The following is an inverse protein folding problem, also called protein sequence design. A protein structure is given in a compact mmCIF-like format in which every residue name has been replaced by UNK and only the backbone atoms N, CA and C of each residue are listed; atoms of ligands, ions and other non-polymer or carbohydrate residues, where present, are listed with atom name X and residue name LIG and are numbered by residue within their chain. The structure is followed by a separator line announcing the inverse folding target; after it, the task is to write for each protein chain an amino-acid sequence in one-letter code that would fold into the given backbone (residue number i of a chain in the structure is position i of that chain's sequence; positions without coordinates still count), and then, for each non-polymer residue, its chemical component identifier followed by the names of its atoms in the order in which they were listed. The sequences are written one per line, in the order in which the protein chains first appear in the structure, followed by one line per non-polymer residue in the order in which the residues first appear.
data_IF_614588719054
#
_entry.id   IF_614588719054
#
_cell.length_a   1.000
_cell.length_b   1.000
_cell.length_c   1.000
_cell.angle_alpha   90.00
_cell.angle_beta   90.00
_cell.angle_gamma   90.00
#
_symmetry.space_group_name_H-M   'P 1'
#
loop_
_entity.id
_entity.type
_entity.pdbx_description
1 polymer ?
#
# COMPACT_ATOMS: atom_id res chain seq x y z
N UNK A 1 -20.06 -3.04 -15.84
CA UNK A 1 -18.76 -2.26 -16.15
C UNK A 1 -18.67 -0.66 -15.68
N UNK A 2 -17.43 0.15 -16.04
CA UNK A 2 -17.26 1.29 -16.11
C UNK A 2 -16.94 1.57 -17.18
N UNK A 3 -17.41 3.36 -17.13
CA UNK A 3 -16.75 3.92 -18.51
C UNK A 3 -15.45 3.85 -18.74
N UNK A 4 -14.55 3.72 -19.59
CA UNK A 4 -13.15 3.80 -20.46
C UNK A 4 -12.69 4.26 -21.36
N UNK A 5 -11.93 5.66 -21.27
CA UNK A 5 -11.57 6.54 -22.18
C UNK A 5 -10.05 6.58 -21.91
N UNK A 6 -9.73 6.98 -23.25
CA UNK A 6 -8.42 6.81 -23.33
C UNK A 6 -7.87 8.68 -23.34
N UNK A 7 -7.24 9.05 -22.18
CA UNK A 7 -7.13 10.28 -22.81
C UNK A 7 -5.82 10.36 -23.51
N UNK A 8 -6.19 11.36 -24.82
CA UNK A 8 -5.58 11.27 -25.81
C UNK A 8 -4.32 12.05 -25.99
N UNK A 9 -4.06 13.11 -25.09
CA UNK A 9 -2.93 13.49 -24.93
C UNK A 9 -1.53 12.73 -24.06
N UNK A 10 -2.00 11.50 -23.45
CA UNK A 10 -1.22 10.69 -22.61
C UNK A 10 -1.12 9.19 -22.91
N UNK A 11 -2.25 8.98 -24.10
CA UNK A 11 -1.98 7.22 -24.21
C UNK A 11 -2.36 6.58 -23.04
N UNK A 12 -3.03 6.81 -22.19
CA UNK A 12 -3.74 5.69 -21.02
C UNK A 12 -4.95 5.75 -20.56
N UNK A 13 -5.12 5.04 -20.25
CA UNK A 13 -6.63 4.65 -20.16
C UNK A 13 -7.58 5.43 -18.99
N UNK A 14 -8.33 6.07 -18.96
CA UNK A 14 -8.79 6.49 -17.61
C UNK A 14 -10.29 6.12 -17.25
N UNK A 15 -10.72 6.34 -15.75
CA UNK A 15 -12.09 5.94 -16.04
C UNK A 15 -12.56 6.23 -14.48
N UNK A 16 -13.88 6.63 -13.84
CA UNK A 16 -13.93 6.84 -12.51
C UNK A 16 -14.02 6.17 -11.39
N UNK A 17 -14.37 6.86 -10.34
CA UNK A 17 -14.85 5.50 -8.87
C UNK A 17 -15.79 6.91 -8.06
N UNK A 18 -16.75 5.86 -7.48
CA UNK A 18 -17.20 7.06 -6.73
C UNK A 18 -16.75 6.45 -4.73
N UNK A 19 -16.28 7.56 -3.75
CA UNK A 19 -15.79 7.48 -2.93
C UNK A 19 -16.97 8.91 -1.99
N UNK A 20 -17.13 7.95 -0.76
CA UNK A 20 -18.07 8.65 0.22
C UNK A 20 -19.21 10.04 -0.74
N UNK A 21 -19.81 9.34 -1.83
CA UNK A 21 -20.45 9.87 -2.57
C UNK A 21 -19.88 10.76 -3.60
N UNK A 22 -18.77 10.83 -3.80
CA UNK A 22 -18.23 12.06 -5.07
C UNK A 22 -17.90 11.15 -5.98
N UNK A 23 -18.35 11.49 -7.26
CA UNK A 23 -17.01 10.90 -8.52
C UNK A 23 -15.99 11.64 -8.59
N UNK A 24 -15.34 10.66 -8.36
CA UNK A 24 -13.55 10.97 -9.04
C UNK A 24 -13.22 11.01 -10.30
N UNK A 25 -12.83 11.91 -10.96
CA UNK A 25 -12.18 11.52 -12.25
C UNK A 25 -11.19 12.81 -12.75
N UNK A 26 -10.43 12.53 -13.91
CA UNK A 26 -10.05 11.08 -14.46
C UNK A 26 -9.01 10.41 -13.45
N UNK A 27 -9.51 8.74 -13.59
CA UNK A 27 -9.19 8.46 -12.66
C UNK A 27 -8.00 6.97 -13.67
N UNK A 28 -6.68 7.07 -13.61
CA UNK A 28 -5.90 6.23 -14.68
C UNK A 28 -5.67 4.58 -14.10
N UNK A 29 -6.11 3.80 -14.83
CA UNK A 29 -5.57 2.40 -14.58
C UNK A 29 -4.70 1.96 -14.61
N UNK A 30 -3.44 2.42 -13.79
CA UNK A 30 -2.38 1.90 -13.66
C UNK A 30 -1.80 0.69 -13.20
N UNK A 31 -1.70 0.03 -13.77
CA UNK A 31 -0.78 -1.58 -13.83
C UNK A 31 0.42 -1.57 -12.70
N UNK A 32 1.44 -0.63 -12.89
CA UNK A 32 2.39 -0.19 -12.80
C UNK A 32 2.46 0.25 -10.97
N UNK A 33 1.23 0.78 -10.25
CA UNK A 33 1.22 1.43 -9.47
C UNK A 33 0.25 0.19 -8.09
N UNK A 34 1.88 -0.25 -7.67
CA UNK A 34 1.16 -1.84 -6.52
C UNK A 34 0.06 -0.98 -5.48
N UNK A 35 -0.46 0.34 -5.00
CA UNK A 35 -1.16 0.69 -4.34
C UNK A 35 -2.72 -0.12 -4.74
N UNK A 36 -3.47 -0.27 -3.71
CA UNK A 36 -5.16 -0.56 -4.47
C UNK A 36 -5.51 1.35 -5.09
N UNK A 37 -5.76 2.27 -4.88
CA UNK A 37 -5.73 3.25 -5.10
C UNK A 37 -5.16 4.76 -4.67
N UNK A 38 -4.44 5.47 -5.20
CA UNK A 38 -4.02 6.40 -5.10
C UNK A 38 -4.32 7.61 -5.40
N UNK A 39 -4.73 8.69 -4.75
CA UNK A 39 -5.42 9.88 -5.04
C UNK A 39 -4.73 10.94 -5.35
N UNK A 40 -4.85 12.08 -5.66
CA UNK A 40 -4.26 12.99 -5.43
C UNK A 40 -5.27 14.09 -4.05
N UNK A 41 -4.64 14.92 -3.60
CA UNK A 41 -4.99 15.92 -2.13
C UNK A 41 -5.79 16.44 -2.75
N UNK A 42 -6.67 16.97 -3.69
CA UNK A 42 -7.60 17.75 -4.25
C UNK A 42 -8.59 16.56 -4.52
N UNK A 43 -8.28 15.44 -4.52
CA UNK A 43 -9.94 14.29 -5.23
C UNK A 43 -10.05 13.82 -3.58
N UNK A 44 -9.04 13.30 -2.72
CA UNK A 44 -9.46 13.03 -1.53
C UNK A 44 -9.84 14.42 -0.69
N UNK A 45 -9.62 15.39 -1.11
CA UNK A 45 -10.74 16.22 0.17
C UNK A 45 -12.22 16.86 -0.45
N UNK A 46 -12.50 16.45 -1.97
CA UNK A 46 -13.56 16.06 -2.84
C UNK A 46 -14.39 15.10 -1.61
N UNK A 47 -13.56 13.95 -1.54
CA UNK A 47 -14.52 12.81 -1.14
C UNK A 47 -15.36 12.81 0.37
N UNK A 48 -16.84 13.01 0.81
CA UNK A 48 -17.31 13.21 1.78
C UNK A 48 -16.64 12.02 3.00
N UNK A 49 -16.03 11.57 3.50
CA UNK A 49 -15.48 10.37 3.92
C UNK A 49 -15.57 10.82 5.79
N UNK A 50 -16.66 9.98 5.97
CA UNK A 50 -17.41 10.26 7.37
C UNK A 50 -16.35 9.84 8.86
N UNK A 51 -15.25 9.13 7.99
CA UNK A 51 -13.44 9.02 9.17
C UNK A 51 -12.11 9.34 8.25
N UNK A 52 -11.82 10.40 8.66
CA UNK A 52 -10.43 10.83 7.52
C UNK A 52 -9.13 10.02 8.31
N UNK A 53 -9.35 9.15 9.28
CA UNK A 53 -8.35 8.61 10.24
C UNK A 53 -7.55 8.03 9.05
N UNK A 54 -6.06 8.72 9.41
CA UNK A 54 -4.85 8.08 8.26
C UNK A 54 -3.88 7.63 9.34
N UNK A 55 -2.91 7.18 8.13
CA UNK A 55 -1.68 6.83 9.13
C UNK A 55 -0.89 7.13 7.89
N UNK A 56 0.75 6.87 7.94
CA UNK A 56 1.84 6.99 6.66
C UNK A 56 2.61 5.76 6.38
N UNK A 57 2.44 5.76 4.53
CA UNK A 57 3.34 4.59 4.20
C UNK A 57 4.16 5.24 3.36
N UNK A 58 5.15 4.56 3.15
CA UNK A 58 6.10 4.84 1.99
C UNK A 58 6.01 4.47 0.55
N UNK A 59 5.72 4.81 -0.54
CA UNK A 59 6.10 3.61 -2.00
C UNK A 59 7.51 4.44 -2.75
N UNK A 60 7.90 3.46 -3.02
CA UNK A 60 9.13 3.60 -3.79
C UNK A 60 8.60 4.03 -5.28
N UNK A 61 9.42 4.80 -5.97
CA UNK A 61 9.18 5.14 -7.14
C UNK A 61 10.21 5.81 -8.00
N UNK A 62 10.44 6.13 -9.37
CA UNK A 62 11.73 6.93 -9.78
C UNK A 62 12.64 7.42 -9.72
N UNK A 63 11.63 8.97 -8.94
CA UNK A 63 12.16 9.63 -8.05
C UNK A 63 12.57 9.73 -6.79
N UNK A 64 12.58 7.94 -6.00
CA UNK A 64 12.80 7.77 -4.91
C UNK A 64 11.94 7.48 -3.96
N UNK A 65 12.03 7.65 -2.67
CA UNK A 65 11.02 6.86 -1.73
C UNK A 65 10.13 8.48 -1.78
N UNK A 66 8.33 8.14 -1.40
CA UNK A 66 7.57 9.21 -1.17
C UNK A 66 6.29 9.17 -0.11
N UNK A 67 6.27 9.46 0.77
CA UNK A 67 6.10 9.22 2.16
C UNK A 67 4.28 9.87 1.59
N UNK A 68 3.38 8.83 2.13
CA UNK A 68 1.53 9.29 1.74
C UNK A 68 1.29 9.44 3.16
N UNK A 69 -0.05 9.58 2.72
CA UNK A 69 -0.96 9.49 3.80
C UNK A 69 -1.73 8.03 3.59
N UNK A 70 -2.71 7.16 4.35
CA UNK A 70 -3.05 6.10 4.10
C UNK A 70 -4.35 5.50 4.68
N UNK A 71 -5.52 5.47 4.06
CA UNK A 71 -6.47 5.51 4.75
C UNK A 71 -7.57 4.22 3.89
N UNK A 72 -8.09 3.41 5.54
CA UNK A 72 -8.81 2.55 4.74
C UNK A 72 -10.51 3.00 4.52
N UNK A 73 -11.06 3.21 3.19
CA UNK A 73 -12.47 3.26 3.04
C UNK A 73 -13.14 2.44 3.20
N UNK A 74 -14.54 2.56 3.82
CA UNK A 74 -15.57 1.44 3.86
C UNK A 74 -16.08 0.86 2.44
N UNK A 75 -16.31 1.55 1.71
CA UNK A 75 -16.97 1.30 0.37
C UNK A 75 -15.81 2.33 -0.90
N UNK A 76 -15.90 1.65 -2.03
CA UNK A 76 -15.59 2.32 -3.02
C UNK A 76 -16.04 1.69 -4.15
N UNK A 77 -16.95 2.89 -5.28
CA UNK A 77 -17.79 1.83 -6.39
C UNK A 77 -16.99 2.31 -7.61
N UNK A 78 -16.79 1.18 -8.44
CA UNK A 78 -16.15 1.65 -9.54
C UNK A 78 -17.04 0.75 -10.96
N UNK A 79 -17.52 1.63 -11.60
CA UNK A 79 -19.05 1.19 -12.05
C UNK A 79 -19.99 0.77 -11.50
N UNK A 80 -20.40 -0.54 -11.88
CA UNK A 80 -21.07 -1.48 -11.15
C UNK A 80 -20.78 -2.30 -9.60
N UNK A 81 -19.36 -2.11 -10.06
CA UNK A 81 -18.35 -3.03 -8.84
C UNK A 81 -18.51 -2.20 -7.39
N UNK A 82 -18.89 -2.83 -6.51
CA UNK A 82 -18.82 -2.34 -4.62
C UNK A 82 -17.83 -2.86 -4.20
N UNK A 83 -16.64 -2.00 -4.22
CA UNK A 83 -15.41 -2.99 -3.27
C UNK A 83 -15.48 -2.53 -1.80
N UNK A 84 -15.44 -2.99 -0.95
CA UNK A 84 -15.48 -2.77 0.29
C UNK A 84 -13.72 -2.56 0.86
N UNK A 85 -13.54 -1.75 1.96
CA UNK A 85 -12.16 -1.85 2.80
C UNK A 85 -11.35 -1.69 1.88
N UNK A 86 -11.08 -0.26 0.73
CA UNK A 86 -10.19 -0.36 -0.05
C UNK A 86 -9.46 0.55 1.01
N UNK A 87 -7.91 0.26 0.13
CA UNK A 87 -7.10 0.85 0.74
C UNK A 87 -6.56 2.45 -0.48
N UNK A 88 -6.74 3.24 0.15
CA UNK A 88 -6.75 4.32 -0.46
C UNK A 88 -5.52 5.61 -0.39
N UNK A 89 -4.51 5.73 -0.97
CA UNK A 89 -3.36 6.61 -0.23
C UNK A 89 -3.39 7.69 -1.19
N UNK A 90 -3.05 8.90 -0.15
CA UNK A 90 -3.08 9.83 -0.60
C UNK A 90 -1.95 10.49 -0.86
N UNK A 91 -1.46 10.99 -2.06
CA UNK A 91 -0.32 12.01 -2.53
C UNK A 91 -0.13 13.21 -1.82
N UNK A 92 0.95 13.65 -1.20
CA UNK A 92 1.37 14.94 -1.10
C UNK A 92 1.05 16.06 -2.70
N UNK A 93 0.05 17.47 -1.63
CA UNK A 93 0.08 18.43 -2.86
C UNK A 93 1.50 18.24 -3.82
N UNK A 94 0.75 18.28 -5.22
CA UNK A 94 1.67 18.44 -6.20
C UNK A 94 2.66 17.21 -5.92
N UNK A 95 1.65 16.07 -6.03
CA UNK A 95 2.34 14.77 -5.85
C UNK A 95 2.08 14.54 -7.54
N UNK A 96 2.30 13.24 -7.97
CA UNK A 96 2.44 12.87 -9.45
C UNK A 96 0.80 13.00 -10.03
N UNK A 97 -0.04 12.37 -9.68
CA UNK A 97 -1.52 12.83 -9.73
C UNK A 97 -1.94 14.52 -10.00
N UNK A 98 -1.76 15.43 -9.14
CA UNK A 98 -1.62 16.76 -9.49
C UNK A 98 -0.64 17.48 -10.76
N UNK A 99 0.44 16.79 -10.94
CA UNK A 99 1.22 17.20 -12.16
C UNK A 99 0.61 16.74 -13.21
N UNK A 100 0.38 15.49 -13.57
CA UNK A 100 -0.28 15.23 -14.65
C UNK A 100 -2.06 15.28 -14.68
N UNK A 101 -2.93 16.29 -13.70
CA UNK A 101 -4.08 16.58 -13.50
C UNK A 101 -5.23 15.35 -13.71
N UNK A 102 -4.71 14.82 -12.73
CA UNK A 102 -5.84 13.36 -13.08
C UNK A 102 -6.49 13.66 -11.17
N UNK A 103 -7.46 12.88 -10.90
CA UNK A 103 -7.95 12.66 -9.64
C UNK A 103 -7.35 11.64 -8.87
N UNK A 104 -6.61 10.25 -9.55
CA UNK A 104 -5.58 9.18 -9.40
C UNK A 104 -5.18 8.53 -9.77
N UNK A 105 -5.45 7.22 -9.65
CA UNK A 105 -4.60 5.50 -9.95
C UNK A 105 -5.66 4.99 -9.33
N UNK A 106 -6.59 3.80 -9.87
CA UNK A 106 -6.82 2.86 -9.80
C UNK A 106 -5.65 1.20 -10.35
N UNK A 107 -4.60 1.20 -9.01
CA UNK A 107 -3.45 0.34 -9.43
C UNK A 107 -3.81 -0.92 -9.08
N UNK A 108 -2.38 -2.13 -8.90
CA UNK A 108 -2.53 -3.17 -9.19
C UNK A 108 -2.97 -3.68 -7.74
N UNK A 109 -2.56 -3.20 -6.95
CA UNK A 109 -3.58 -3.41 -5.28
C UNK A 109 -4.77 -3.34 -5.26
N UNK A 110 -5.53 -3.20 -6.53
CA UNK A 110 -7.12 -3.16 -6.68
C UNK A 110 -7.51 -4.39 -7.39
N UNK A 111 -6.78 -4.00 -8.98
CA UNK A 111 -6.78 -5.00 -9.90
C UNK A 111 -6.67 -6.28 -10.01
N UNK A 112 -5.74 -6.77 -9.32
CA UNK A 112 -5.29 -8.49 -8.96
C UNK A 112 -6.43 -8.80 -8.53
N UNK A 113 -7.68 -8.21 -7.66
CA UNK A 113 -8.56 -8.73 -6.73
C UNK A 113 -9.71 -9.39 -8.31
N UNK A 114 -9.56 -8.67 -9.42
CA UNK A 114 -10.80 -8.96 -10.75
C UNK A 114 -10.02 -9.38 -11.81
N UNK A 115 -10.78 -10.07 -12.84
CA UNK A 115 -10.41 -10.56 -13.61
C UNK A 115 -10.82 -8.83 -14.55
N UNK A 116 -10.30 -8.44 -14.73
CA UNK A 116 -9.81 -7.02 -15.72
C UNK A 116 -10.17 -7.32 -16.94
N UNK A 117 -11.17 -7.09 -17.82
CA UNK A 117 -11.57 -6.73 -19.53
C UNK A 117 -11.22 -5.49 -19.65
N UNK A 118 -10.20 -4.72 -20.57
CA UNK A 118 -10.84 -3.77 -20.94
C UNK A 118 -10.92 -3.62 -22.69
N UNK A 119 -12.03 -2.78 -22.91
CA UNK A 119 -12.68 -3.26 -24.29
C UNK A 119 -12.85 -1.59 -24.61
N UNK A 120 -12.05 -1.06 -25.22
CA UNK A 120 -11.10 -0.10 -25.97
C UNK A 120 -12.32 0.69 -26.73
N UNK A 121 -12.57 -0.07 -27.71
CA UNK A 121 -13.49 -0.01 -28.41
C UNK A 121 -14.94 0.52 -28.49
N UNK A 122 -15.40 -0.69 -27.25
CA UNK A 122 -17.51 -0.40 -26.53
C UNK A 122 -16.91 1.08 -25.31
N UNK A 123 -15.74 1.45 -25.38
CA UNK A 123 -15.20 2.60 -24.12
C UNK A 123 -15.51 1.90 -22.62
N UNK A 124 -15.25 0.88 -22.01
CA UNK A 124 -15.88 -0.16 -21.23
C UNK A 124 -14.22 -0.67 -20.72
N UNK A 125 -14.79 -0.78 -18.93
CA UNK A 125 -13.63 -1.69 -17.77
C UNK A 125 -15.14 -2.80 -17.57
N UNK A 126 -14.86 -4.05 -17.92
CA UNK A 126 -15.67 -4.93 -17.01
C UNK A 126 -14.59 -5.46 -15.80
N UNK A 127 -14.97 -5.42 -14.51
CA UNK A 127 -14.07 -5.67 -13.57
C UNK A 127 -15.06 -7.25 -12.94
N UNK A 128 -14.78 -8.33 -12.85
CA UNK A 128 -15.29 -9.61 -12.86
C UNK A 128 -14.87 -10.42 -11.17
N UNK A 129 -15.23 -10.25 -10.18
CA UNK A 129 -14.01 -10.54 -9.14
C UNK A 129 -14.02 -12.02 -9.18
N UNK A 130 -12.66 -11.91 -8.38
CA UNK A 130 -11.78 -12.88 -8.69
C UNK A 130 -12.39 -13.42 -6.85
N UNK A 131 -11.79 -15.11 -6.77
CA UNK A 131 -11.80 -15.16 -5.27
C UNK A 131 -11.86 -14.50 -3.73
N UNK A 132 -10.92 -13.55 -4.31
CA UNK A 132 -10.05 -12.71 -3.42
C UNK A 132 -10.95 -11.43 -3.17
N UNK A 133 -11.64 -10.98 -4.31
CA UNK A 133 -12.38 -9.84 -3.96
C UNK A 133 -13.29 -9.31 -2.66
N UNK A 134 -13.45 -10.34 -1.91
CA UNK A 134 -14.09 -9.87 -0.86
C UNK A 134 -13.42 -10.09 0.30
N UNK A 135 -12.05 -10.32 0.06
CA UNK A 135 -11.25 -10.72 1.32
C UNK A 135 -10.18 -9.92 1.75
N UNK A 136 -10.62 -9.34 3.02
CA UNK A 136 -10.43 -7.89 3.47
C UNK A 136 -8.87 -8.32 3.48
N UNK A 137 -7.73 -7.12 2.81
CA UNK A 137 -6.30 -6.58 2.44
C UNK A 137 -5.82 -7.06 4.19
N UNK A 138 -4.27 -8.14 3.86
CA UNK A 138 -3.91 -8.10 4.49
C UNK A 138 -3.14 -7.03 5.46
N UNK A 139 -3.04 -6.71 6.99
CA UNK A 139 -3.35 -5.25 7.58
C UNK A 139 -1.76 -5.43 8.45
N UNK A 140 -0.76 -4.46 8.41
CA UNK A 140 0.34 -4.31 9.44
C UNK A 140 -0.67 -3.77 10.67
N UNK A 141 -0.31 -5.09 11.46
CA UNK A 141 -0.70 -4.87 13.27
C UNK A 141 1.04 -4.51 14.49
N UNK A 142 2.04 -4.38 12.99
CA UNK A 142 3.18 -3.57 13.56
C UNK A 142 3.63 -2.44 13.27
N UNK A 143 2.88 -2.16 12.79
CA UNK A 143 3.13 -0.38 11.84
C UNK A 143 4.51 -0.06 11.12
N UNK A 144 4.76 -1.27 11.19
CA UNK A 144 6.21 -1.27 10.28
C UNK A 144 6.10 -1.97 8.73
N UNK A 145 7.12 -0.89 8.19
CA UNK A 145 7.02 -1.53 6.64
C UNK A 145 8.58 -1.79 6.62
N UNK A 146 9.17 -3.41 6.10
CA UNK A 146 10.03 -3.75 5.99
C UNK A 146 10.37 -3.85 4.96
N UNK A 147 11.75 -3.79 4.15
CA UNK A 147 12.22 -4.61 3.08
C UNK A 147 13.20 -5.65 3.85
N UNK A 148 13.29 -6.40 2.69
CA UNK A 148 13.87 -7.87 3.11
C UNK A 148 15.48 -7.88 2.70
N UNK A 149 16.16 -8.07 2.90
CA UNK A 149 17.31 -8.36 2.84
C UNK A 149 17.77 -9.73 3.03
N UNK A 150 19.27 -10.64 2.54
CA UNK A 150 19.50 -11.89 2.31
C UNK A 150 19.17 -12.40 4.11
N UNK A 151 19.26 -11.51 5.01
CA UNK A 151 19.74 -12.20 6.62
C UNK A 151 19.11 -11.27 7.19
N UNK A 152 18.39 -10.39 7.28
CA UNK A 152 17.75 -9.11 7.87
C UNK A 152 16.56 -8.20 7.32
N UNK A 153 15.77 -7.80 8.19
CA UNK A 153 14.85 -6.49 7.66
C UNK A 153 15.61 -5.35 7.93
N UNK A 154 15.16 -4.77 7.13
CA UNK A 154 15.25 -3.07 7.35
C UNK A 154 14.23 -2.28 7.48
N UNK A 155 13.92 -1.85 8.47
CA UNK A 155 12.78 -0.69 8.38
C UNK A 155 12.88 0.39 7.42
N UNK A 156 11.98 0.25 6.71
CA UNK A 156 12.03 1.31 5.86
C UNK A 156 11.24 2.61 6.12
N UNK A 157 9.97 2.10 6.96
CA UNK A 157 9.12 3.31 7.40
C UNK A 157 8.04 2.45 8.92
N UNK A 158 8.14 3.68 9.63
CA UNK A 158 6.90 3.57 10.72
C UNK A 158 5.52 4.13 10.69
N UNK A 159 5.05 3.68 10.55
CA UNK A 159 3.65 4.35 10.46
C UNK A 159 3.38 5.46 11.47
N UNK A 160 3.18 6.25 11.52
CA UNK A 160 2.31 7.36 12.44
C UNK A 160 1.47 6.64 13.46
N UNK A 161 1.72 6.85 14.57
CA UNK A 161 0.63 6.64 15.89
C UNK A 161 0.21 4.84 15.51
N UNK A 162 0.81 4.20 14.93
CA UNK A 162 1.32 2.92 14.80
C UNK A 162 1.80 2.13 16.12
N UNK A 163 1.99 1.10 16.80
CA UNK A 163 2.54 0.08 17.48
C UNK A 163 3.82 0.30 17.53
N UNK A 164 4.48 0.18 16.38
CA UNK A 164 6.29 0.37 16.20
C UNK A 164 6.62 1.91 16.92
N UNK A 165 5.86 2.88 16.35
CA UNK A 165 5.88 4.45 16.52
C UNK A 165 5.71 5.22 17.87
N UNK A 166 4.81 3.82 18.60
CA UNK A 166 4.94 3.82 20.09
C UNK A 166 6.22 3.58 20.81
N UNK A 167 6.41 2.28 20.51
CA UNK A 167 7.66 1.76 20.63
C UNK A 167 8.85 1.70 20.78
N UNK A 168 8.55 3.15 19.88
CA UNK A 168 10.41 3.69 19.35
C UNK A 168 11.23 3.48 18.55
N UNK A 169 10.53 2.68 17.63
CA UNK A 169 10.99 1.86 16.23
C UNK A 169 11.71 3.24 15.35
N UNK A 170 12.51 3.04 14.88
CA UNK A 170 13.23 3.96 13.52
C UNK A 170 13.36 3.38 12.56
N UNK A 171 13.05 4.25 11.32
CA UNK A 171 13.61 3.91 9.86
C UNK A 171 15.34 3.37 9.75
N UNK A 172 15.50 2.55 9.53
CA UNK A 172 16.94 2.06 9.78
C UNK A 172 17.55 1.19 9.99
N UNK A 173 16.18 1.26 11.48
CA UNK A 173 16.43 -0.29 12.58
C UNK A 173 16.50 -1.20 11.44
N UNK A 174 17.69 -2.88 11.85
CA UNK A 174 18.17 -3.56 11.18
C UNK A 174 17.44 -4.85 12.28
N UNK A 175 16.63 -5.69 11.98
CA UNK A 175 16.05 -6.71 12.74
C UNK A 175 16.81 -8.08 12.06
N UNK A 176 17.79 -8.83 12.76
CA UNK A 176 18.06 -10.26 12.61
C UNK A 176 17.33 -11.18 13.03
N UNK A 177 16.38 -11.66 13.60
CA UNK A 177 15.71 -12.45 14.35
C UNK A 177 14.54 -11.83 14.61
N UNK A 178 13.75 -13.24 14.84
CA UNK A 178 12.03 -12.57 15.36
C UNK A 178 11.68 -14.22 16.01
N UNK A 179 11.10 -13.65 17.44
CA UNK A 179 11.03 -14.76 18.22
C UNK A 179 11.86 -16.63 18.24
N UNK A 180 13.08 -15.39 18.24
CA UNK A 180 14.98 -16.21 18.24
C UNK A 180 14.78 -17.01 17.20
N UNK A 181 13.89 -16.99 15.92
CA UNK A 181 14.39 -17.10 14.57
C UNK A 181 15.64 -16.21 13.78
N UNK A 182 16.38 -16.94 12.77
CA UNK A 182 17.05 -15.92 12.46
C UNK A 182 16.55 -15.93 11.19
N UNK A 183 16.55 -14.23 10.62
CA UNK A 183 16.23 -13.85 9.13
C UNK A 183 17.76 -15.20 7.89
N UNK A 184 16.62 -15.89 7.39
CA UNK A 184 17.63 -16.17 6.03
C UNK A 184 17.19 -16.06 5.02
N UNK A 185 17.74 -16.48 3.86
CA UNK A 185 17.36 -16.28 2.59
C UNK A 185 16.15 -16.76 2.24
N UNK A 186 15.22 -17.76 3.00
CA UNK A 186 14.22 -18.08 3.04
C UNK A 186 12.95 -18.13 3.62
N UNK A 187 13.14 -16.73 3.74
CA UNK A 187 12.37 -16.01 4.93
C UNK A 187 11.23 -15.24 3.99
N UNK A 188 11.11 -15.11 3.01
CA UNK A 188 10.15 -14.51 2.47
C UNK A 188 8.52 -15.44 1.93
N UNK A 189 9.43 -17.00 1.96
CA UNK A 189 8.45 -18.37 2.01
C UNK A 189 8.12 -18.19 2.63
N UNK A 190 8.42 -18.16 4.53
CA UNK A 190 8.40 -19.08 5.63
C UNK A 190 6.95 -18.34 6.13
N UNK A 191 6.20 -19.06 7.24
CA UNK A 191 5.53 -18.68 7.75
C UNK A 191 5.72 -17.58 9.05
N UNK A 192 7.16 -17.32 9.26
CA UNK A 192 7.67 -16.18 9.61
C UNK A 192 7.20 -14.93 9.07
N UNK A 193 7.24 -15.19 7.61
CA UNK A 193 7.49 -13.71 7.06
C UNK A 193 5.68 -13.04 7.24
N UNK A 194 5.09 -13.32 8.17
CA UNK A 194 3.72 -12.61 8.13
C UNK A 194 3.58 -12.46 9.29
N UNK A 195 4.94 -12.55 10.09
CA UNK A 195 4.88 -11.85 11.64
C UNK A 195 3.87 -10.71 11.68
N UNK A 196 4.55 -9.70 10.69
CA UNK A 196 4.16 -8.05 11.12
C UNK A 196 2.59 -7.89 10.68
N UNK A 197 2.05 -8.79 10.23
CA UNK A 197 0.24 -8.55 9.94
C UNK A 197 -0.21 -9.82 11.14
N UNK A 198 0.36 -10.29 12.30
CA UNK A 198 0.20 -11.29 12.98
C UNK A 198 -1.22 -10.54 14.14
N UNK A 199 -1.72 -11.99 14.40
CA UNK A 199 -3.03 -11.47 15.28
C UNK A 199 -2.51 -10.32 16.68
N UNK A 200 -3.42 -9.45 16.57
CA UNK A 200 -3.40 -8.31 17.63
C UNK A 200 -3.16 -8.87 19.12
N UNK A 201 -2.67 -8.06 19.95
CA UNK A 201 -2.47 -7.96 21.12
C UNK A 201 -0.90 -9.49 21.25
N UNK A 202 -0.87 -10.07 20.22
CA UNK A 202 0.51 -10.92 20.20
C UNK A 202 1.55 -9.96 20.63
N UNK A 203 2.41 -10.46 21.45
CA UNK A 203 3.77 -9.36 21.36
C UNK A 203 5.16 -10.37 20.75
N UNK A 204 5.94 -9.63 20.16
CA UNK A 204 6.71 -10.61 18.81
C UNK A 204 8.22 -10.33 19.63
N UNK A 205 9.43 -10.70 20.03
CA UNK A 205 10.62 -10.48 20.21
C UNK A 205 11.10 -10.41 18.95
N UNK A 206 11.69 -8.80 19.02
CA UNK A 206 12.64 -8.85 17.91
C UNK A 206 14.30 -8.53 18.32
N UNK A 207 15.22 -9.01 17.48
CA UNK A 207 16.32 -9.33 17.79
C UNK A 207 16.99 -8.12 16.86
N UNK A 208 17.72 -7.22 17.31
CA UNK A 208 18.29 -6.35 16.16
C UNK A 208 20.06 -6.53 16.27
N UNK A 209 20.44 -6.54 15.44
CA UNK A 209 21.45 -7.04 14.15
C UNK A 209 22.97 -6.54 15.30
N UNK A 210 22.38 -5.69 16.20
CA UNK A 210 23.53 -5.07 17.16
C UNK A 210 23.39 -5.73 18.72
N UNK A 211 22.81 -7.04 18.18
CA UNK A 211 22.41 -7.70 19.48
C UNK A 211 21.50 -7.32 20.67
N UNK A 212 20.33 -5.67 20.49
CA UNK A 212 19.56 -5.72 20.92
C UNK A 212 18.37 -6.72 20.64
N UNK A 213 17.63 -6.67 22.08
CA UNK A 213 16.29 -7.34 22.20
C UNK A 213 15.49 -6.35 22.04
N UNK A 214 14.25 -6.45 21.30
CA UNK A 214 12.92 -5.30 21.28
C UNK A 214 11.35 -6.10 21.37
N UNK A 215 10.14 -5.87 22.13
CA UNK A 215 9.37 -6.43 22.33
C UNK A 215 8.59 -5.67 21.49
N UNK A 216 7.71 -6.03 21.10
CA UNK A 216 6.50 -5.48 19.84
C UNK A 216 5.16 -5.71 20.00
N UNK A 217 4.29 -5.56 20.92
CA UNK A 217 2.88 -5.98 20.71
C UNK A 217 2.19 -5.45 19.65
N UNK A 218 1.57 -6.78 19.27
CA UNK A 218 0.89 -6.26 17.18
C UNK A 218 -0.48 -5.86 17.97
N UNK A 219 -0.86 -4.66 17.34
CA UNK A 219 -2.02 -4.25 17.05
C UNK A 219 -3.02 -3.63 16.27
N UNK A 220 -4.34 -3.88 15.84
CA UNK A 220 -4.62 -2.88 15.19
C UNK A 220 -5.08 -1.49 15.51
N UNK A 221 -4.43 -0.63 15.05
CA UNK A 221 -5.27 0.13 14.99
C UNK A 221 -6.62 0.65 14.39
N UNK A 222 -7.33 1.13 15.05
CA UNK A 222 -9.20 1.32 14.60
C UNK A 222 -9.23 0.95 13.54
N UNK A 223 -8.30 1.39 12.04
CA UNK A 223 -8.37 1.44 11.08
C UNK A 223 -6.64 1.21 9.95
N UNK A 224 -6.11 0.29 10.77
CA UNK A 224 -4.95 -0.46 10.15
C UNK A 224 -4.82 -0.85 8.59
N UNK A 225 -3.89 -0.43 8.22
CA UNK A 225 -3.65 -0.70 6.49
C UNK A 225 -3.07 -1.89 5.97
N UNK A 226 -3.27 -2.17 4.71
CA UNK A 226 -2.98 -3.16 4.13
C UNK A 226 -1.38 -2.93 4.06
N UNK A 227 -0.08 -4.29 3.85
CA UNK A 227 1.13 -3.54 4.04
C UNK A 227 1.85 -4.68 2.61
N UNK A 228 2.23 -4.18 1.95
CA UNK A 228 2.91 -5.22 0.96
C UNK A 228 4.07 -5.16 0.93
N UNK A 229 4.59 -6.34 1.12
CA UNK A 229 6.06 -6.83 1.06
C UNK A 229 6.93 -6.39 0.08
N UNK A 230 7.36 -5.17 -0.17
CA UNK A 230 8.36 -4.92 -0.91
C UNK A 230 10.12 -6.00 -0.99
N UNK A 231 10.25 -6.70 -2.19
CA UNK A 231 11.65 -7.11 -2.15
C UNK A 231 12.60 -6.22 -2.84
N UNK A 232 13.44 -5.69 -1.93
CA UNK A 232 14.99 -4.74 -2.36
C UNK A 232 16.37 -5.49 -2.34
N UNK A 233 16.04 -5.96 -3.98
CA UNK A 233 18.01 -6.31 -4.04
C UNK A 233 18.22 -5.49 -4.00
N UNK A 234 19.26 -5.57 -2.85
CA UNK A 234 20.07 -4.49 -1.85
C UNK A 234 21.89 -4.40 -2.64
N UNK A 235 21.43 -5.21 -3.76
CA UNK A 235 23.02 -5.46 -4.59
C UNK A 235 23.12 -4.60 -5.69
N UNK A 236 22.37 -3.72 -5.60
CA UNK A 236 22.24 -2.27 -6.76
C UNK A 236 22.89 -1.20 -6.47
N UNK A 237 22.83 -0.91 -5.24
CA UNK A 237 23.74 -0.05 -4.89
C UNK A 237 25.01 0.45 -4.58
N UNK A 238 25.90 -0.65 -4.89
CA UNK A 238 27.06 -0.72 -4.67
C UNK A 238 28.09 -0.68 -5.60
N UNK A 239 27.43 -0.30 -7.41
CA UNK A 239 28.50 -0.46 -8.36
C UNK A 239 28.16 1.25 -8.94
N UNK A 240 28.80 2.28 -8.39
CA UNK A 240 28.74 3.53 -9.06
C UNK A 240 29.90 4.78 -8.24
N UNK A 241 30.51 3.85 -8.14
CA UNK A 241 31.95 5.17 -7.69
C UNK A 241 33.38 4.39 -7.80
N UNK A 242 33.96 4.30 -9.07
CA UNK A 242 35.36 4.44 -9.65
C UNK A 242 35.62 5.16 -10.30
#
# INVERSE_FOLDING_TARGET
SSQLTIAPDRLVYVSSVVLGGAELRPMVVDTGDGSAVTLGTAAWNTARMPSRTTTTTVSFGLAGPVVSEVAIVPQMVVGKTVARNVEVRVEPSGGFSDKIGVAGRIGSGFLQNYRVLLDPAAGQMLLLPGPDADKPPLRSTSGLLLGIARDRLKVLHVMRGGPAAVAGWRVGDLICRIDGEAITPAYPTSALARWSAGTPGRTVTLRLCNGTERRLTLALRARALAQVYQVWDAEESNTRCS
#
